data_IF_943974289522
#
_entry.id   IF_943974289522
#
_cell.length_a   1.000
_cell.length_b   1.000
_cell.length_c   1.000
_cell.angle_alpha   90.00
_cell.angle_beta   90.00
_cell.angle_gamma   90.00
#
_symmetry.space_group_name_H-M   'P 1'
#
loop_
_entity.id
_entity.type
_entity.pdbx_description
1 polymer ?
#
# COMPACT_ATOMS: atom_id res chain seq x y z
N UNK A 1 -20.29 -6.31 6.28
CA UNK A 1 -18.96 -5.19 6.45
C UNK A 1 -18.12 -5.98 6.18
N UNK A 2 -16.65 -5.01 5.71
CA UNK A 2 -15.62 -5.96 4.83
C UNK A 2 -14.66 -5.97 6.05
N UNK A 3 -13.70 -6.95 5.53
CA UNK A 3 -12.64 -6.85 6.81
C UNK A 3 -11.97 -6.66 6.42
N UNK A 4 -11.19 -5.54 7.45
CA UNK A 4 -10.24 -4.31 7.85
C UNK A 4 -8.43 -5.10 8.01
N UNK A 5 -7.95 -4.26 6.79
CA UNK A 5 -6.54 -4.88 6.16
C UNK A 5 -5.64 -4.10 6.28
N UNK A 6 -4.43 -4.06 7.39
CA UNK A 6 -3.46 -2.91 7.03
C UNK A 6 -2.46 -3.66 6.00
N UNK A 7 -1.72 -2.87 4.96
CA UNK A 7 -0.89 -2.95 4.31
C UNK A 7 0.03 -2.15 4.07
N UNK A 8 1.24 -3.13 4.69
CA UNK A 8 2.83 -2.04 4.75
C UNK A 8 3.37 -1.99 3.43
N UNK A 9 3.01 -0.65 2.68
CA UNK A 9 3.47 -0.20 1.63
C UNK A 9 5.02 0.75 1.06
N UNK A 10 5.65 -0.08 0.90
CA UNK A 10 7.11 0.95 0.10
C UNK A 10 6.94 1.46 -1.56
N UNK A 11 5.51 1.01 -2.04
CA UNK A 11 5.46 1.41 -3.25
C UNK A 11 6.50 0.56 -4.35
N UNK A 12 7.02 -0.66 -3.95
CA UNK A 12 7.67 -1.88 -4.54
C UNK A 12 6.51 -2.99 -5.08
N UNK A 13 7.11 -3.64 -5.69
CA UNK A 13 6.45 -4.62 -6.69
C UNK A 13 6.00 -5.80 -5.37
N UNK A 14 6.32 -6.01 -4.63
CA UNK A 14 5.77 -6.69 -3.42
C UNK A 14 4.65 -6.59 -2.86
N UNK A 15 4.65 -5.98 -2.51
CA UNK A 15 3.99 -4.90 -1.38
C UNK A 15 2.68 -4.23 -2.31
N UNK A 16 3.04 -4.01 -3.41
CA UNK A 16 2.13 -3.68 -4.33
C UNK A 16 0.41 -4.58 -4.51
N UNK A 17 1.73 -6.14 -4.84
CA UNK A 17 1.21 -7.70 -5.71
C UNK A 17 0.05 -7.56 -4.21
N UNK A 18 0.34 -7.20 -2.96
CA UNK A 18 -0.35 -7.27 -1.60
C UNK A 18 -1.04 -6.80 -1.46
N UNK A 19 -1.37 -5.99 -1.76
CA UNK A 19 -2.66 -5.02 -2.00
C UNK A 19 -3.30 -5.15 -3.21
N UNK A 20 -2.95 -6.17 -4.31
CA UNK A 20 -4.06 -6.22 -5.19
C UNK A 20 -4.93 -7.82 -4.63
N UNK A 21 -3.97 -8.28 -3.72
CA UNK A 21 -4.48 -9.47 -3.60
C UNK A 21 -5.33 -9.31 -2.15
N UNK A 22 -5.36 -8.57 -1.42
CA UNK A 22 -6.30 -8.05 -0.57
C UNK A 22 -7.59 -7.46 -1.29
N UNK A 23 -7.22 -6.51 -1.99
CA UNK A 23 -8.30 -5.97 -3.14
C UNK A 23 -8.99 -7.43 -3.50
N UNK A 24 -8.56 -7.74 -4.10
CA UNK A 24 -9.57 -8.95 -4.98
C UNK A 24 -10.45 -9.75 -3.52
N UNK A 25 -9.68 -9.87 -2.79
CA UNK A 25 -10.08 -11.11 -1.49
C UNK A 25 -11.44 -10.16 -0.95
N UNK A 26 -11.90 -8.89 -1.37
CA UNK A 26 -13.12 -7.74 -0.98
C UNK A 26 -12.81 -6.93 0.85
N UNK A 27 -11.66 -7.09 1.07
CA UNK A 27 -10.69 -6.30 1.73
C UNK A 27 -11.05 -5.03 2.08
N UNK A 28 -10.94 -4.21 3.02
CA UNK A 28 -10.89 -2.61 2.81
C UNK A 28 -10.11 -2.68 3.47
N UNK A 29 -8.66 -2.16 2.80
CA UNK A 29 -7.39 -1.59 2.77
C UNK A 29 -7.26 -0.29 3.59
N UNK A 30 -6.15 -0.77 4.02
CA UNK A 30 -5.31 0.85 4.94
C UNK A 30 -4.00 0.28 4.62
N UNK A 31 -3.48 1.84 3.93
CA UNK A 31 -2.18 1.79 3.57
C UNK A 31 -1.27 2.13 4.60
N UNK A 32 -0.31 1.63 5.16
CA UNK A 32 0.98 2.44 5.77
C UNK A 32 2.31 2.13 5.43
N UNK A 33 2.80 3.21 5.15
CA UNK A 33 3.80 3.56 4.53
C UNK A 33 4.75 3.88 6.37
N UNK A 34 6.09 3.56 6.26
CA UNK A 34 7.15 4.26 7.19
C UNK A 34 8.18 5.65 6.79
N UNK A 35 8.13 6.58 6.64
CA UNK A 35 9.44 7.64 6.37
C UNK A 35 10.62 7.46 7.75
N UNK A 36 11.35 6.97 7.11
CA UNK A 36 12.14 6.43 8.21
C UNK A 36 14.00 7.65 7.96
N UNK A 37 13.60 8.31 6.81
CA UNK A 37 14.65 8.88 6.14
C UNK A 37 15.39 8.33 5.34
N UNK A 38 14.82 7.60 4.12
CA UNK A 38 15.20 7.10 3.21
C UNK A 38 16.25 7.79 2.27
N UNK A 39 17.08 7.31 1.35
CA UNK A 39 17.65 8.38 0.38
C UNK A 39 16.94 8.68 -0.71
N UNK A 40 15.97 8.05 -0.95
CA UNK A 40 15.20 8.33 -2.04
C UNK A 40 13.60 8.60 -1.92
N UNK A 41 13.03 9.90 -1.44
CA UNK A 41 11.79 10.36 -1.17
C UNK A 41 10.90 9.57 -2.33
N UNK A 42 11.24 9.30 -3.58
CA UNK A 42 10.11 8.74 -4.46
C UNK A 42 9.61 7.69 -4.27
N UNK A 43 10.34 6.27 -3.58
CA UNK A 43 9.79 5.30 -2.70
C UNK A 43 8.25 5.58 -1.73
N UNK A 44 7.90 6.95 -1.09
CA UNK A 44 6.85 6.94 -0.75
C UNK A 44 5.96 7.62 -1.50
N UNK A 45 6.49 8.66 -2.78
CA UNK A 45 5.67 9.14 -3.40
C UNK A 45 4.98 7.95 -4.22
N UNK A 46 5.40 6.77 -4.83
CA UNK A 46 5.06 6.15 -5.29
C UNK A 46 4.10 4.65 -4.31
N UNK A 47 4.68 4.75 -3.31
CA UNK A 47 4.20 3.85 -2.01
C UNK A 47 2.34 4.79 -2.08
N UNK A 48 2.64 6.10 -1.94
CA UNK A 48 1.05 6.99 -2.47
C UNK A 48 0.05 6.72 -3.33
N UNK A 49 1.14 6.75 -4.20
CA UNK A 49 0.38 6.05 -5.84
C UNK A 49 -0.95 5.18 -5.74
N UNK A 50 0.23 3.95 -5.61
CA UNK A 50 -0.17 2.94 -5.30
C UNK A 50 -1.90 2.35 -4.45
N UNK A 51 -1.72 3.16 -3.30
CA UNK A 51 -2.80 3.47 -2.60
C UNK A 51 -3.57 3.89 -2.49
N UNK A 52 -3.31 5.37 -3.45
CA UNK A 52 -4.58 5.83 -3.91
C UNK A 52 -5.27 4.87 -5.12
N UNK A 53 -4.78 4.42 -6.11
CA UNK A 53 -5.24 3.57 -7.03
C UNK A 53 -5.95 2.47 -6.58
N UNK A 54 -5.87 1.56 -5.19
CA UNK A 54 -6.17 0.69 -4.71
C UNK A 54 -7.43 1.27 -3.44
N UNK A 55 -7.43 2.66 -3.49
CA UNK A 55 -8.61 2.85 -2.56
C UNK A 55 -8.23 2.86 -1.12
N UNK A 56 -6.82 3.10 -1.06
CA UNK A 56 -6.04 2.76 0.48
C UNK A 56 -5.74 4.25 0.84
#
# INVERSE_FOLDING_TARGET
MKKKCIVLTSGGLDSTTVMAIAKSKGYEIYALSFDYGQRHRIELEAGKRVSEYFGA
#
